data_IF_639101199058
#
_entry.id   IF_639101199058
#
_cell.length_a   1.000
_cell.length_b   1.000
_cell.length_c   1.000
_cell.angle_alpha   90.00
_cell.angle_beta   90.00
_cell.angle_gamma   90.00
#
_symmetry.space_group_name_H-M   'P 1'
#
loop_
_entity.id
_entity.type
_entity.pdbx_description
1 polymer ?
#
# COMPACT_ATOMS: atom_id res chain seq x y z
N UNK A 1 17.84 -1.98 -19.23
CA UNK A 1 16.88 -2.02 -17.82
C UNK A 1 17.02 -0.63 -17.71
N UNK A 2 15.93 -0.54 -16.63
CA UNK A 2 15.20 1.28 -16.28
C UNK A 2 16.48 1.42 -15.22
N UNK A 3 17.20 2.54 -15.38
CA UNK A 3 17.83 3.46 -14.11
C UNK A 3 17.12 3.89 -13.56
N UNK A 4 18.33 3.84 -12.36
CA UNK A 4 17.92 4.65 -11.13
C UNK A 4 16.78 6.03 -11.35
N UNK A 5 15.86 6.43 -11.14
CA UNK A 5 15.41 8.07 -11.32
C UNK A 5 14.99 8.14 -12.86
N UNK A 6 15.40 7.33 -13.44
CA UNK A 6 15.00 7.30 -15.37
C UNK A 6 13.39 7.58 -15.59
N UNK A 7 12.39 7.11 -14.26
CA UNK A 7 10.93 7.53 -13.76
C UNK A 7 10.70 8.33 -12.82
N UNK A 8 9.70 9.62 -13.01
CA UNK A 8 9.10 10.11 -12.27
C UNK A 8 7.47 10.24 -12.05
N UNK A 9 6.87 10.16 -10.96
CA UNK A 9 5.75 10.52 -10.66
C UNK A 9 5.49 12.09 -10.16
N UNK A 10 4.85 12.35 -10.94
CA UNK A 10 4.45 13.73 -11.16
C UNK A 10 3.15 14.13 -10.72
N UNK A 11 2.29 13.25 -10.93
CA UNK A 11 0.90 14.06 -10.28
C UNK A 11 0.33 12.67 -8.77
N UNK A 12 -0.13 13.02 -7.98
CA UNK A 12 -0.32 12.46 -7.05
C UNK A 12 -1.62 12.67 -5.80
N UNK A 13 -2.61 12.40 -6.39
CA UNK A 13 -3.59 12.26 -5.06
C UNK A 13 -4.57 11.71 -4.65
N UNK A 14 -5.69 11.56 -3.52
CA UNK A 14 -6.65 11.03 -3.28
C UNK A 14 -7.96 11.28 -3.99
N UNK A 15 -9.30 10.87 -3.84
CA UNK A 15 -10.46 11.53 -3.70
C UNK A 15 -10.69 12.14 -2.59
N UNK A 16 -11.39 13.46 -3.19
CA UNK A 16 -11.69 14.33 -2.31
C UNK A 16 -12.61 13.84 -1.17
N UNK A 17 -13.20 13.05 -1.44
CA UNK A 17 -14.06 12.69 0.00
C UNK A 17 -13.34 10.87 0.17
N UNK A 18 -12.89 10.99 1.60
CA UNK A 18 -12.85 9.60 1.56
C UNK A 18 -13.76 9.18 3.44
N UNK A 19 -13.93 7.73 3.55
CA UNK A 19 -14.74 7.13 4.78
C UNK A 19 -16.19 6.91 4.40
N UNK A 20 -17.35 7.45 4.25
CA UNK A 20 -18.60 7.27 3.84
C UNK A 20 -18.88 8.06 2.63
N UNK A 21 -18.86 7.47 1.52
CA UNK A 21 -19.24 8.13 0.42
C UNK A 21 -20.62 7.39 -0.11
N UNK A 22 -21.75 7.18 0.56
CA UNK A 22 -22.29 6.51 -0.72
C UNK A 22 -23.38 7.02 -2.15
N UNK A 23 -23.04 8.18 -1.85
CA UNK A 23 -23.16 8.67 -3.09
C UNK A 23 -22.53 8.49 -4.85
N UNK A 24 -21.37 7.70 -4.25
CA UNK A 24 -20.38 7.86 -5.64
C UNK A 24 -20.07 6.08 -5.72
N UNK A 25 -20.29 5.79 -7.04
CA UNK A 25 -19.45 4.27 -7.22
C UNK A 25 -18.51 4.28 -7.27
N UNK A 26 -18.28 2.97 -7.42
CA UNK A 26 -16.78 2.58 -7.46
C UNK A 26 -15.80 3.71 -8.81
N UNK A 27 -16.47 3.72 -10.03
CA UNK A 27 -15.92 4.30 -10.99
C UNK A 27 -15.81 5.45 -10.85
N UNK A 28 -17.12 6.47 -10.01
CA UNK A 28 -16.59 7.98 -10.10
C UNK A 28 -15.35 8.18 -8.81
N UNK A 29 -14.95 7.36 -8.33
CA UNK A 29 -14.15 7.23 -7.14
C UNK A 29 -12.67 7.15 -8.11
N UNK A 30 -12.64 6.33 -8.86
CA UNK A 30 -11.43 6.12 -9.34
C UNK A 30 -11.43 7.78 -10.21
N UNK A 31 -12.35 7.98 -10.75
CA UNK A 31 -12.33 9.02 -11.64
C UNK A 31 -12.10 10.45 -11.25
N UNK A 32 -12.79 10.74 -9.62
CA UNK A 32 -12.41 11.98 -8.85
C UNK A 32 -10.63 11.95 -8.82
N UNK A 33 -10.47 10.85 -8.29
CA UNK A 33 -9.00 10.68 -7.93
C UNK A 33 -8.41 10.86 -9.14
N UNK A 34 -8.39 10.83 -10.02
CA UNK A 34 -8.00 10.31 -11.15
C UNK A 34 -8.09 12.38 -11.45
N UNK A 35 -9.23 12.51 -11.60
CA UNK A 35 -8.96 14.24 -12.01
C UNK A 35 -8.12 15.24 -10.57
N UNK A 36 -8.16 14.70 -9.58
CA UNK A 36 -7.01 15.27 -8.86
C UNK A 36 -6.08 15.13 -9.40
N UNK A 37 -5.54 13.96 -9.35
CA UNK A 37 -3.97 13.95 -10.01
C UNK A 37 -3.55 14.13 -11.11
N UNK A 38 -4.74 15.05 -12.33
CA UNK A 38 -4.33 15.52 -13.30
C UNK A 38 -4.05 16.68 -12.69
N UNK A 39 -5.10 17.14 -11.74
CA UNK A 39 -4.97 18.84 -11.59
C UNK A 39 -3.73 19.06 -10.79
N UNK A 40 -2.95 17.93 -10.20
CA UNK A 40 -1.67 18.05 -9.05
C UNK A 40 -0.70 18.39 -10.45
N UNK A 41 -0.42 17.70 -11.45
CA UNK A 41 0.27 17.46 -12.37
C UNK A 41 -0.03 18.61 -13.26
N UNK A 42 -1.16 19.27 -13.74
CA UNK A 42 -1.52 20.17 -14.73
C UNK A 42 -1.57 19.69 -15.82
N UNK A 43 -1.99 18.32 -16.08
CA UNK A 43 -2.54 18.00 -17.24
C UNK A 43 -4.22 17.65 -17.60
N UNK A 44 -4.28 17.53 -18.54
CA UNK A 44 -5.97 16.85 -19.11
C UNK A 44 -5.74 15.48 -19.42
N UNK A 45 -7.05 15.43 -19.23
CA UNK A 45 -7.13 13.75 -19.83
C UNK A 45 -6.61 12.99 -21.16
N UNK A 46 -6.60 14.31 -22.15
CA UNK A 46 -5.85 14.12 -23.20
C UNK A 46 -4.62 13.80 -23.67
N UNK A 47 -3.70 14.40 -22.37
CA UNK A 47 -2.14 14.00 -22.06
C UNK A 47 -1.96 13.02 -22.14
N UNK A 48 -2.77 11.91 -21.56
CA UNK A 48 -2.50 10.52 -20.69
C UNK A 48 -2.85 9.41 -22.16
N UNK A 49 -1.51 8.62 -22.03
CA UNK A 49 -2.01 7.36 -23.50
C UNK A 49 -1.51 6.25 -22.67
N UNK A 50 -1.45 5.98 -21.92
CA UNK A 50 -1.35 4.76 -20.51
C UNK A 50 -2.06 4.69 -19.50
N UNK A 51 -3.31 3.83 -19.30
CA UNK A 51 -3.88 3.72 -17.92
C UNK A 51 -3.52 2.20 -17.17
N UNK A 52 -3.49 2.28 -15.69
CA UNK A 52 -3.52 0.47 -15.25
C UNK A 52 -4.58 1.07 -13.79
N UNK A 53 -5.05 0.23 -13.81
CA UNK A 53 -5.94 0.11 -12.19
C UNK A 53 -6.26 -1.32 -12.16
N UNK A 54 -6.89 -1.78 -11.04
CA UNK A 54 -7.34 -3.24 -10.57
C UNK A 54 -8.66 -3.19 -9.89
N UNK A 55 -9.52 -4.20 -9.49
CA UNK A 55 -10.61 -4.20 -9.19
C UNK A 55 -11.81 -4.64 -9.68
N UNK A 56 -12.81 -4.19 -9.65
CA UNK A 56 -14.11 -4.49 -10.37
C UNK A 56 -13.89 -4.10 -11.90
N UNK A 57 -13.07 -2.99 -11.77
CA UNK A 57 -12.88 -1.86 -13.07
C UNK A 57 -12.18 -1.97 -13.79
N UNK A 58 -11.85 -2.37 -15.20
CA UNK A 58 -11.28 -2.83 -15.91
C UNK A 58 -10.49 -1.21 -16.49
N UNK A 59 -9.21 -1.49 -16.81
CA UNK A 59 -8.65 0.26 -17.55
C UNK A 59 -9.09 0.64 -18.34
N UNK A 60 -9.75 -0.12 -19.50
CA UNK A 60 -10.28 0.78 -20.60
C UNK A 60 -11.72 1.56 -19.94
N UNK A 61 -12.50 0.70 -19.08
CA UNK A 61 -13.66 1.43 -18.47
C UNK A 61 -13.94 2.32 -17.95
N UNK A 62 -12.25 2.57 -17.19
CA UNK A 62 -11.71 3.52 -16.71
C UNK A 62 -11.62 4.92 -17.65
N UNK A 63 -10.35 4.63 -18.84
CA UNK A 63 -9.91 5.32 -19.49
C UNK A 63 -11.44 6.20 -20.67
N UNK A 64 -12.46 5.51 -20.96
CA UNK A 64 -13.39 5.71 -21.57
C UNK A 64 -14.51 6.63 -20.99
N UNK A 65 -14.79 6.34 -19.60
CA UNK A 65 -15.35 7.32 -19.00
C UNK A 65 -14.45 8.52 -18.47
N UNK A 66 -13.52 8.78 -18.29
CA UNK A 66 -12.33 9.85 -18.11
C UNK A 66 -12.48 10.59 -19.43
N UNK A 67 -12.37 9.91 -21.01
CA UNK A 67 -12.35 10.72 -22.39
C UNK A 67 -10.71 10.30 -22.12
N UNK A 68 -10.21 9.29 -22.05
CA UNK A 68 -8.55 8.45 -22.60
C UNK A 68 -8.42 7.80 -23.64
N UNK A 69 -7.97 7.91 -24.39
CA UNK A 69 -7.77 6.94 -25.50
C UNK A 69 -6.36 6.48 -25.44
N UNK A 70 -5.89 5.29 -24.19
CA UNK A 70 -4.80 4.78 -23.95
C UNK A 70 -3.97 4.02 -25.14
N UNK A 71 -2.63 3.91 -25.47
CA UNK A 71 -1.90 2.92 -26.39
C UNK A 71 -1.49 1.63 -25.29
N UNK A 72 -1.40 1.91 -23.86
CA UNK A 72 -1.29 1.19 -23.19
C UNK A 72 -2.05 0.94 -21.61
N UNK A 73 -2.50 -0.41 -21.37
CA UNK A 73 -3.46 -0.43 -20.59
C UNK A 73 -2.91 -1.57 -19.64
N UNK A 74 -2.96 -1.87 -18.40
CA UNK A 74 -2.12 -2.80 -17.41
C UNK A 74 -3.53 -3.12 -16.37
N UNK A 75 -3.99 -4.30 -16.12
CA UNK A 75 -5.17 -4.65 -15.08
C UNK A 75 -4.70 -5.85 -14.17
N UNK A 76 -3.09 -6.08 -13.79
CA UNK A 76 -2.53 -6.53 -13.22
C UNK A 76 -3.20 -6.64 -11.64
N UNK A 77 -3.75 -7.70 -11.32
CA UNK A 77 -4.56 -8.02 -9.77
C UNK A 77 -3.95 -8.99 -9.23
N UNK A 78 -3.48 -8.50 -8.38
CA UNK A 78 -2.36 -9.76 -7.10
C UNK A 78 -3.15 -9.08 -5.75
N UNK A 79 -4.50 -8.30 -5.43
CA UNK A 79 -4.46 -7.48 -4.46
C UNK A 79 -3.82 -6.23 -4.07
N UNK A 80 -3.85 -6.54 -2.34
CA UNK A 80 -3.46 -4.91 -1.98
C UNK A 80 -2.10 -4.02 -2.55
N UNK A 81 -1.24 -4.84 -2.88
CA UNK A 81 0.35 -4.57 -4.05
C UNK A 81 0.03 -4.19 -5.23
N UNK A 82 -0.93 -4.56 -5.72
CA UNK A 82 -1.13 -4.26 -7.00
C UNK A 82 -0.19 -2.51 -7.35
N UNK A 83 -0.64 -1.85 -6.80
CA UNK A 83 -0.24 -0.51 -7.36
C UNK A 83 1.03 -0.13 -7.58
N UNK A 84 1.95 -0.57 -6.70
CA UNK A 84 3.25 -1.42 -6.74
C UNK A 84 3.70 -1.80 -7.79
N UNK A 85 3.32 -2.79 -8.16
CA UNK A 85 3.19 -3.55 -9.36
C UNK A 85 3.19 -2.78 -10.76
N UNK A 86 1.88 -1.87 -10.73
CA UNK A 86 1.53 -0.69 -11.81
C UNK A 86 2.59 -0.08 -11.85
N UNK A 87 3.39 0.44 -10.70
CA UNK A 87 4.85 1.57 -11.05
C UNK A 87 5.41 0.95 -11.56
N UNK A 88 5.64 -0.42 -11.00
CA UNK A 88 6.86 -1.21 -12.09
C UNK A 88 6.48 -1.05 -13.43
N UNK A 89 5.88 -1.66 -14.24
CA UNK A 89 4.92 -1.99 -15.13
C UNK A 89 4.74 -0.64 -15.83
N UNK A 90 4.29 0.33 -15.78
CA UNK A 90 4.22 1.59 -16.09
C UNK A 90 5.49 2.57 -16.09
N UNK A 91 6.29 1.97 -15.48
CA UNK A 91 7.64 2.48 -15.79
C UNK A 91 8.58 1.72 -16.58
N UNK A 92 8.53 0.33 -16.84
CA UNK A 92 8.67 -0.40 -18.31
C UNK A 92 8.02 0.01 -19.51
N UNK A 93 6.49 0.44 -19.63
CA UNK A 93 6.11 0.48 -20.37
C UNK A 93 6.66 2.02 -21.04
N UNK A 94 6.58 3.26 -20.10
CA UNK A 94 7.71 4.48 -20.59
C UNK A 94 9.09 4.41 -21.03
N UNK A 95 9.75 3.32 -20.19
CA UNK A 95 11.50 2.95 -20.75
C UNK A 95 11.33 2.15 -21.78
N UNK A 96 10.71 1.41 -22.39
CA UNK A 96 10.64 0.62 -24.31
C UNK A 96 9.52 1.55 -25.00
N UNK A 97 8.94 2.28 -24.34
CA UNK A 97 8.48 3.89 -25.59
C UNK A 97 6.77 3.05 -25.65
N UNK A 98 6.01 2.56 -25.10
CA UNK A 98 4.97 2.19 -25.27
C UNK A 98 4.04 3.23 -25.28
N UNK A 99 3.99 4.14 -24.30
CA UNK A 99 3.61 5.49 -23.60
C UNK A 99 4.24 6.35 -23.10
N UNK A 100 3.97 7.52 -22.79
CA UNK A 100 4.71 8.75 -22.31
C UNK A 100 4.39 9.19 -20.93
N UNK A 101 2.88 8.98 -20.77
CA UNK A 101 2.33 9.40 -19.37
C UNK A 101 1.04 8.55 -18.96
N UNK A 102 1.43 8.09 -17.74
CA UNK A 102 0.53 6.81 -17.04
C UNK A 102 -0.13 7.20 -15.79
N UNK A 103 -1.17 7.37 -16.19
CA UNK A 103 -2.16 7.37 -14.97
C UNK A 103 -2.60 5.72 -14.31
N UNK A 104 -1.95 5.95 -13.12
CA UNK A 104 -2.47 4.21 -12.11
C UNK A 104 -3.58 4.82 -11.64
N UNK A 105 -4.61 4.10 -10.99
CA UNK A 105 -6.22 5.00 -10.63
C UNK A 105 -6.10 3.56 -9.59
N UNK A 106 -7.29 3.98 -8.06
CA UNK A 106 -7.53 2.97 -7.41
C UNK A 106 -9.41 3.58 -7.29
N UNK A 107 -10.13 3.39 -6.86
CA UNK A 107 -11.02 3.57 -6.23
C UNK A 107 -12.10 2.45 -5.70
N UNK A 108 -12.69 2.71 -4.45
CA UNK A 108 -13.59 1.22 -4.10
C UNK A 108 -14.35 1.73 -3.16
N UNK A 109 -15.59 1.25 -2.67
CA UNK A 109 -16.89 1.47 -2.18
C UNK A 109 -16.64 0.20 -1.25
N UNK A 110 -15.66 0.14 -0.22
CA UNK A 110 -15.85 -1.11 0.39
C UNK A 110 -16.82 -0.48 1.85
N UNK A 111 -17.24 0.31 2.66
CA UNK A 111 -17.74 0.85 3.08
C UNK A 111 -19.10 0.64 2.92
N UNK A 112 -19.60 1.82 2.15
CA UNK A 112 -20.91 1.85 1.08
C UNK A 112 -21.72 0.99 0.61
N UNK A 113 -20.47 0.55 0.16
CA UNK A 113 -20.83 -0.90 -0.92
C UNK A 113 -21.89 -0.39 -1.65
N UNK A 114 -22.02 0.60 -2.37
CA UNK A 114 -22.31 1.01 -3.58
C UNK A 114 -22.50 -0.46 -5.34
N UNK A 115 -21.48 -0.79 -4.83
CA UNK A 115 -20.94 -1.97 -5.93
C UNK A 115 -21.65 -3.31 -5.76
N UNK A 116 -22.47 -3.32 -4.14
CA UNK A 116 -22.89 -4.88 -4.27
C UNK A 116 -21.34 -5.31 -2.87
N UNK A 117 -21.81 -6.67 -2.23
CA UNK A 117 -21.16 -6.78 -1.07
C UNK A 117 -19.69 -8.08 -1.66
N UNK A 118 -19.00 -8.26 -0.97
CA UNK A 118 -17.96 -9.25 -1.06
C UNK A 118 -18.71 -10.63 -1.06
N UNK A 119 -18.04 -11.20 -2.23
CA UNK A 119 -19.16 -12.37 -2.03
C UNK A 119 -18.05 -13.69 -1.94
N UNK A 120 -18.41 -15.00 -1.34
CA UNK A 120 -17.42 -15.71 -0.78
C UNK A 120 -16.52 -16.50 -1.84
N UNK A 121 -15.42 -17.03 -1.50
CA UNK A 121 -15.26 -17.64 -2.81
C UNK A 121 -15.53 -18.51 -3.36
N UNK A 122 -14.96 -18.72 -4.86
CA UNK A 122 -15.99 -19.27 -6.18
C UNK A 122 -15.48 -21.35 -5.20
N UNK A 123 -16.41 -21.82 -5.44
CA UNK A 123 -16.72 -23.22 -4.77
C UNK A 123 -15.30 -23.97 -5.66
N UNK A 124 -15.23 -23.49 -7.10
CA UNK A 124 -13.92 -24.00 -7.96
C UNK A 124 -12.64 -23.45 -7.73
N UNK A 125 -12.46 -22.64 -7.33
CA UNK A 125 -11.13 -21.64 -6.97
C UNK A 125 -10.23 -22.66 -5.84
N UNK A 126 -9.34 -22.83 -5.79
CA UNK A 126 -8.12 -23.14 -5.10
C UNK A 126 -8.77 -22.99 -3.57
N UNK A 127 -8.52 -21.59 -3.03
CA UNK A 127 -9.22 -21.05 -1.83
C UNK A 127 -10.72 -21.83 -1.76
N UNK A 128 -11.73 -22.01 -2.77
CA UNK A 128 -13.48 -22.62 -2.32
C UNK A 128 -12.87 -24.01 -2.31
N UNK A 129 -11.87 -24.79 -2.94
CA UNK A 129 -11.94 -26.20 -2.39
C UNK A 129 -10.75 -26.33 -1.11
N UNK A 130 -9.74 -25.74 -1.12
CA UNK A 130 -8.84 -26.43 -0.45
C UNK A 130 -8.74 -25.59 0.97
N UNK A 131 -9.43 -24.47 1.32
CA UNK A 131 -9.32 -23.49 2.16
C UNK A 131 -10.72 -23.73 3.09
N UNK A 132 -11.60 -22.92 2.53
CA UNK A 132 -12.96 -22.46 2.73
C UNK A 132 -13.23 -23.81 3.64
N UNK A 133 -13.61 -24.88 2.74
CA UNK A 133 -14.03 -25.96 4.05
C UNK A 133 -13.57 -26.41 5.32
N UNK A 134 -12.75 -25.90 4.96
CA UNK A 134 -12.01 -26.12 6.78
C UNK A 134 -11.98 -24.62 7.20
N UNK A 135 -13.36 -24.11 6.92
CA UNK A 135 -13.90 -22.27 7.35
C UNK A 135 -13.38 -21.23 7.87
N UNK A 136 -12.09 -20.87 7.08
CA UNK A 136 -11.35 -19.41 7.00
C UNK A 136 -12.33 -18.94 5.73
N UNK A 137 -12.81 -17.91 5.92
CA UNK A 137 -13.10 -16.99 4.65
C UNK A 137 -13.07 -15.32 4.51
N UNK A 138 -11.64 -15.43 4.20
CA UNK A 138 -10.98 -14.31 4.20
C UNK A 138 -10.26 -13.60 4.92
N UNK A 139 -9.75 -12.16 4.85
CA UNK A 139 -8.39 -11.82 5.97
C UNK A 139 -8.70 -12.27 7.06
N UNK A 140 -9.45 -11.34 8.23
CA UNK A 140 -9.94 -11.82 9.35
C UNK A 140 -9.63 -13.36 10.30
N UNK A 141 -9.63 -14.35 9.18
CA UNK A 141 -9.73 -15.71 9.68
C UNK A 141 -8.51 -16.62 8.85
N UNK A 142 -7.79 -15.94 8.07
CA UNK A 142 -6.94 -16.50 6.85
C UNK A 142 -5.42 -16.28 7.46
N UNK A 143 -5.09 -14.69 7.98
CA UNK A 143 -3.90 -14.24 8.64
C UNK A 143 -3.90 -15.06 10.14
N UNK A 144 -4.81 -15.15 11.02
CA UNK A 144 -4.47 -16.19 12.07
C UNK A 144 -3.62 -17.15 12.17
N UNK A 145 -3.69 -17.92 10.46
CA UNK A 145 -2.67 -19.17 10.52
C UNK A 145 -0.96 -18.72 10.83
N UNK A 146 -0.32 -18.38 10.40
CA UNK A 146 0.86 -17.36 10.24
C UNK A 146 1.17 -17.23 11.26
N UNK A 147 0.34 -16.00 11.38
CA UNK A 147 0.78 -14.79 12.88
C UNK A 147 0.41 -16.01 14.36
N UNK A 148 -0.35 -16.71 14.07
CA UNK A 148 -0.43 -17.79 15.51
C UNK A 148 0.94 -18.47 15.81
N UNK A 149 1.86 -18.77 14.79
CA UNK A 149 3.14 -19.60 14.40
C UNK A 149 4.22 -18.42 14.40
N UNK A 150 3.74 -17.54 13.99
CA UNK A 150 5.12 -16.08 14.33
C UNK A 150 5.01 -15.62 15.70
N UNK A 151 3.84 -15.79 16.55
CA UNK A 151 4.08 -15.14 17.75
C UNK A 151 4.45 -16.41 18.77
N UNK A 152 3.80 -17.60 18.45
CA UNK A 152 4.96 -18.59 19.21
C UNK A 152 6.34 -19.11 19.24
N UNK A 153 6.67 -18.68 17.44
CA UNK A 153 7.81 -19.01 17.60
C UNK A 153 8.93 -18.20 18.05
N UNK A 154 8.44 -16.66 18.00
CA UNK A 154 9.64 -15.48 18.37
C UNK A 154 9.26 -14.96 19.80
N UNK A 155 8.32 -15.89 20.25
CA UNK A 155 7.25 -14.97 22.08
C UNK A 155 6.89 -13.30 21.59
N UNK A 156 6.05 -13.51 20.23
CA UNK A 156 5.03 -12.16 20.30
C UNK A 156 3.89 -11.75 21.50
N UNK A 157 4.03 -11.08 22.02
CA UNK A 157 3.06 -10.76 23.03
C UNK A 157 1.79 -9.74 22.17
N UNK A 158 0.79 -10.01 23.12
CA UNK A 158 -0.71 -9.54 22.76
C UNK A 158 -0.31 -8.00 22.58
N UNK A 159 0.56 -7.44 23.91
CA UNK A 159 0.73 -5.94 23.63
C UNK A 159 1.47 -5.40 22.64
N UNK A 160 2.61 -6.42 22.49
CA UNK A 160 3.88 -5.92 21.60
C UNK A 160 2.85 -5.90 20.20
N UNK A 161 2.12 -6.91 19.57
CA UNK A 161 1.49 -6.59 18.58
C UNK A 161 0.13 -5.13 18.59
N UNK A 162 -0.56 -5.06 19.69
CA UNK A 162 -1.38 -3.55 20.19
C UNK A 162 -0.53 -2.58 20.10
N UNK A 163 0.71 -2.45 20.38
CA UNK A 163 1.41 -1.52 20.25
C UNK A 163 1.86 -0.61 18.53
N UNK A 164 1.43 -1.74 17.26
CA UNK A 164 1.90 -1.46 16.24
C UNK A 164 0.45 -0.59 16.00
N UNK A 165 -0.70 -1.13 16.50
CA UNK A 165 -1.55 0.19 16.63
C UNK A 165 -2.16 1.34 17.31
N UNK A 166 -1.20 1.12 18.34
CA UNK A 166 -0.96 2.90 19.18
C UNK A 166 -0.33 3.72 18.39
N UNK A 167 1.27 2.94 18.21
CA UNK A 167 1.71 3.97 16.91
C UNK A 167 1.22 4.79 15.55
N UNK A 168 0.33 3.72 15.20
CA UNK A 168 -0.41 4.10 13.63
C UNK A 168 -1.21 5.65 14.31
N UNK A 169 -1.85 5.34 15.76
CA UNK A 169 -2.97 6.12 15.60
C UNK A 169 -2.36 7.76 16.36
N UNK A 170 -0.86 7.34 16.63
CA UNK A 170 -0.25 8.73 17.03
C UNK A 170 -0.24 9.25 15.52
N UNK A 171 0.69 8.33 14.45
CA UNK A 171 0.18 9.24 13.10
C UNK A 171 -0.60 9.81 12.81
N UNK A 172 -2.24 8.82 13.05
CA UNK A 172 -3.07 9.56 12.47
C UNK A 172 -3.90 10.99 13.08
N UNK A 173 -3.45 11.16 14.43
CA UNK A 173 -3.88 12.24 15.17
C UNK A 173 -2.95 13.36 14.58
N UNK A 174 -1.99 13.14 13.85
CA UNK A 174 -1.65 14.82 13.33
C UNK A 174 -2.10 14.78 11.93
N UNK A 175 -2.94 13.63 10.46
CA UNK A 175 -3.44 13.76 9.32
C UNK A 175 -4.74 14.18 9.67
N UNK A 176 -4.95 15.85 9.37
CA UNK A 176 -6.36 15.61 9.35
C UNK A 176 -7.60 15.02 8.69
N UNK A 177 -7.27 14.43 7.13
CA UNK A 177 -8.18 12.97 6.75
C UNK A 177 -7.75 12.11 7.33
N UNK A 178 -7.68 11.54 8.38
CA UNK A 178 -7.38 10.50 9.03
C UNK A 178 -8.64 10.20 9.77
N UNK A 179 -9.47 8.56 9.47
CA UNK A 179 -10.67 8.38 9.99
C UNK A 179 -10.99 8.29 11.44
N UNK A 180 -9.64 7.85 11.92
CA UNK A 180 -9.42 7.91 13.27
C UNK A 180 -8.58 8.04 13.93
N UNK A 181 -8.45 9.49 15.01
CA UNK A 181 -7.44 10.39 15.32
C UNK A 181 -7.30 10.70 16.70
N UNK A 182 -8.84 10.09 17.46
CA UNK A 182 -8.51 9.76 18.78
C UNK A 182 -7.21 9.48 19.25
N UNK A 183 -6.71 9.65 20.55
CA UNK A 183 -5.34 8.60 21.26
C UNK A 183 -6.11 7.61 21.73
N UNK A 184 -5.48 5.81 21.17
CA UNK A 184 -6.07 5.05 21.86
C UNK A 184 -4.36 4.37 22.65
N UNK A 185 -4.86 3.63 23.76
CA UNK A 185 -3.59 2.87 24.59
C UNK A 185 -3.66 1.15 24.29
N UNK A 186 -2.46 0.50 24.66
CA UNK A 186 -2.58 -0.66 25.06
C UNK A 186 -3.55 -1.20 25.30
N UNK A 187 -4.30 -0.76 26.86
CA UNK A 187 -5.50 -1.53 27.05
C UNK A 187 -6.90 -1.41 26.35
N UNK A 188 -6.84 -0.46 25.41
CA UNK A 188 -7.73 -0.16 24.72
C UNK A 188 -7.87 -0.90 23.24
N UNK A 189 -7.12 -1.50 22.77
CA UNK A 189 -6.91 -2.42 22.00
C UNK A 189 -7.62 -3.74 22.06
N UNK A 190 -6.32 -4.05 23.63
CA UNK A 190 -6.34 -5.45 23.96
C UNK A 190 -8.23 -5.58 24.64
N UNK A 191 -8.78 -4.16 25.21
CA UNK A 191 -10.01 -4.76 25.33
C UNK A 191 -11.08 -4.65 24.67
N UNK A 192 -10.45 -4.10 23.09
CA UNK A 192 -11.63 -4.18 22.12
C UNK A 192 -11.96 -5.51 21.52
N UNK A 193 -13.05 -5.22 20.43
CA UNK A 193 -13.79 -6.58 20.34
C UNK A 193 -12.97 -7.82 19.40
N UNK A 194 -13.07 -9.02 20.27
CA UNK A 194 -12.83 -10.06 19.41
C UNK A 194 -12.91 -9.85 18.13
N UNK A 195 -12.29 -10.35 16.92
CA UNK A 195 -12.91 -10.45 15.46
C UNK A 195 -12.46 -12.44 15.21
N UNK A 196 -10.92 -12.15 15.16
CA UNK A 196 -10.68 -13.71 15.09
C UNK A 196 -9.32 -13.94 15.79
N UNK A 197 -9.34 -14.74 16.77
CA UNK A 197 -7.93 -15.10 17.54
C UNK A 197 -6.44 -15.12 16.49
N UNK A 198 -5.85 -14.06 16.87
CA UNK A 198 -5.33 -13.34 18.18
C UNK A 198 -6.00 -12.18 17.56
N UNK A 199 -6.58 -11.81 16.43
CA UNK A 199 -6.98 -10.22 16.29
C UNK A 199 -8.02 -9.65 17.05
N UNK A 200 -8.11 -8.35 17.41
CA UNK A 200 -8.94 -7.28 18.30
C UNK A 200 -9.44 -6.33 16.91
N UNK A 201 -10.77 -6.01 17.11
CA UNK A 201 -11.08 -4.88 16.57
C UNK A 201 -9.93 -3.13 15.95
N UNK A 202 -9.02 -3.38 16.82
CA UNK A 202 -7.83 -1.88 16.49
C UNK A 202 -6.93 -2.12 16.24
N UNK A 203 -6.84 -4.01 15.91
CA UNK A 203 -5.58 -4.58 15.00
C UNK A 203 -5.73 -5.02 13.82
N UNK A 204 -7.11 -4.27 13.66
CA UNK A 204 -7.51 -5.02 12.30
C UNK A 204 -7.77 -3.79 11.12
N UNK A 205 -7.62 -3.45 10.01
CA UNK A 205 -7.34 -2.24 8.86
C UNK A 205 -9.39 -2.07 8.97
N UNK A 206 -9.29 -0.57 8.85
CA UNK A 206 -10.81 -0.29 8.63
C UNK A 206 -11.20 -0.58 7.39
N UNK A 207 -13.17 -0.36 7.12
CA UNK A 207 -13.54 -0.17 6.10
C UNK A 207 -14.35 1.16 5.47
N UNK A 208 -13.84 1.62 5.00
CA UNK A 208 -13.91 2.88 3.96
C UNK A 208 -14.25 2.87 2.69
N UNK A 209 -14.78 3.99 1.88
CA UNK A 209 -14.69 3.86 0.73
C UNK A 209 -13.75 5.52 0.22
N UNK A 210 -13.43 5.23 -0.63
CA UNK A 210 -12.37 6.51 -1.39
C UNK A 210 -11.28 5.69 -2.41
N UNK A 211 -10.55 6.19 -2.96
CA UNK A 211 -9.64 5.94 -4.15
C UNK A 211 -8.41 7.06 -4.10
N UNK A 212 -7.22 6.59 -5.33
CA UNK A 212 -6.19 7.32 -5.29
C UNK A 212 -5.17 7.46 -6.46
N UNK A 213 -5.08 8.36 -7.08
CA UNK A 213 -4.33 7.90 -8.38
C UNK A 213 -3.17 8.28 -8.38
N UNK A 214 -2.16 7.74 -9.15
CA UNK A 214 -0.92 8.44 -9.68
C UNK A 214 -0.49 8.81 -10.91
N UNK A 215 0.27 9.77 -11.44
CA UNK A 215 0.90 10.13 -12.67
C UNK A 215 2.18 9.96 -13.27
N UNK A 216 2.77 8.89 -13.71
CA UNK A 216 4.11 8.32 -14.29
C UNK A 216 4.54 9.28 -16.15
N UNK A 217 5.88 9.88 -15.49
CA UNK A 217 6.62 10.11 -16.79
C UNK A 217 7.80 10.05 -16.90
N UNK A 218 8.78 10.10 -18.26
CA UNK A 218 10.15 9.93 -18.05
C UNK A 218 10.55 11.18 -16.82
N UNK A 219 12.10 11.23 -16.25
CA UNK A 219 12.35 12.03 -15.61
C UNK A 219 12.78 12.97 -16.29
N UNK A 220 13.01 13.22 -17.75
CA UNK A 220 13.45 14.39 -18.51
C UNK A 220 12.21 15.19 -18.76
N UNK A 221 10.92 14.49 -18.71
CA UNK A 221 9.60 15.56 -18.42
C UNK A 221 9.33 15.91 -17.22
N UNK A 222 10.00 15.62 -16.39
CA UNK A 222 9.24 16.13 -15.27
C UNK A 222 9.63 17.25 -14.77
N UNK A 223 10.57 17.86 -15.21
CA UNK A 223 11.03 19.61 -15.03
C UNK A 223 9.82 19.96 -15.64
N UNK A 224 8.56 19.43 -16.93
CA UNK A 224 7.69 20.72 -17.13
C UNK A 224 6.50 20.82 -16.14
N UNK A 225 6.36 19.68 -15.35
CA UNK A 225 5.27 19.94 -14.47
C UNK A 225 5.59 20.68 -13.12
N UNK A 226 4.14 21.05 -13.08
CA UNK A 226 4.36 22.12 -11.28
C UNK A 226 5.11 21.25 -10.08
N UNK A 227 4.75 20.25 -10.27
CA UNK A 227 4.80 19.51 -8.15
C UNK A 227 6.24 19.36 -8.62
N UNK A 228 6.73 18.92 -7.65
CA UNK A 228 8.26 18.61 -7.09
C UNK A 228 8.18 17.03 -7.43
N UNK A 229 9.05 16.87 -8.39
CA UNK A 229 8.95 15.17 -8.80
C UNK A 229 9.64 14.24 -8.00
N UNK A 230 9.06 13.02 -8.04
CA UNK A 230 9.11 11.79 -7.05
C UNK A 230 9.62 11.36 -7.84
N UNK A 231 10.99 10.58 -7.92
CA UNK A 231 11.74 9.87 -8.44
C UNK A 231 11.80 8.13 -8.17
N UNK A 232 11.38 7.25 -9.43
CA UNK A 232 11.59 5.89 -8.76
C UNK A 232 13.04 5.41 -8.46
N UNK A 233 13.86 5.35 -7.48
CA UNK A 233 14.60 4.39 -7.63
C UNK A 233 15.01 3.02 -8.42
N UNK A 234 13.73 2.30 -7.23
CA UNK A 234 13.83 1.01 -7.64
C UNK A 234 12.31 0.51 -7.14
N UNK A 235 12.31 -0.52 -8.00
CA UNK A 235 10.94 -1.37 -7.71
C UNK A 235 11.66 -3.03 -7.95
N UNK A 236 10.45 -4.05 -6.93
CA UNK A 236 10.44 -5.17 -6.95
C UNK A 236 9.29 -6.02 -6.98
N UNK A 237 8.77 -6.67 -7.23
CA UNK A 237 7.85 -7.68 -7.42
C UNK A 237 7.72 -9.52 -6.96
N UNK A 238 6.83 -9.71 -6.40
CA UNK A 238 6.78 -11.33 -6.53
C UNK A 238 5.84 -12.01 -6.10
N UNK A 239 5.65 -12.85 -6.42
CA UNK A 239 4.04 -13.72 -6.31
C UNK A 239 4.62 -15.15 -5.34
N UNK A 240 4.11 -15.86 -4.26
CA UNK A 240 4.44 -16.66 -3.31
C UNK A 240 3.05 -17.93 -3.78
N UNK A 241 2.21 -17.75 -3.57
CA UNK A 241 1.22 -18.65 -3.22
C UNK A 241 0.15 -17.60 -2.88
N UNK A 242 -1.44 -18.73 -3.69
CA UNK A 242 -2.66 -18.04 -3.58
C UNK A 242 -3.49 -18.24 -2.17
N UNK A 243 -2.83 -19.48 -1.67
CA UNK A 243 -3.34 -20.40 -0.48
C UNK A 243 -2.48 -19.98 0.84
N UNK A 244 -3.04 -19.53 2.03
CA UNK A 244 -2.29 -19.24 2.71
C UNK A 244 -1.42 -20.63 3.55
N UNK A 245 -2.27 -21.67 3.72
CA UNK A 245 -2.54 -22.86 3.73
C UNK A 245 -0.51 -23.73 2.98
N UNK A 246 -0.06 -23.12 1.78
CA UNK A 246 0.59 -23.19 1.10
C UNK A 246 1.78 -22.43 1.32
N UNK A 247 1.58 -21.70 2.12
CA UNK A 247 3.41 -21.07 2.51
C UNK A 247 4.28 -21.46 2.57
N UNK A 248 5.78 -21.42 2.40
CA UNK A 248 6.83 -21.77 2.34
C UNK A 248 7.42 -22.03 4.42
N UNK A 249 7.12 -20.53 4.82
CA UNK A 249 7.03 -20.08 5.77
C UNK A 249 6.46 -19.61 6.49
N UNK A 250 5.38 -20.18 7.51
CA UNK A 250 4.06 -18.87 8.32
C UNK A 250 4.95 -17.74 9.17
N UNK A 251 6.57 -18.16 9.41
CA UNK A 251 6.73 -16.60 10.19
C UNK A 251 7.39 -16.07 9.17
N UNK A 252 7.66 -16.19 7.91
CA UNK A 252 7.90 -15.23 6.75
C UNK A 252 6.98 -14.88 5.31
N UNK A 253 6.96 -14.04 4.60
CA UNK A 253 6.77 -14.76 3.32
C UNK A 253 7.85 -14.18 2.57
N UNK A 254 8.09 -15.02 1.50
CA UNK A 254 8.80 -15.45 0.36
C UNK A 254 8.65 -14.53 -0.88
N UNK A 255 7.39 -13.77 -0.89
CA UNK A 255 7.00 -12.84 -1.55
C UNK A 255 7.51 -11.38 -0.90
N UNK A 256 8.09 -11.20 0.24
CA UNK A 256 8.35 -9.70 0.91
C UNK A 256 10.09 -10.02 0.43
N UNK A 257 10.60 -11.10 1.01
CA UNK A 257 12.22 -11.32 0.69
C UNK A 257 12.58 -11.67 -0.84
N UNK A 258 11.53 -11.26 -1.44
CA UNK A 258 12.22 -11.13 -3.33
C UNK A 258 12.31 -9.30 -3.53
N UNK A 259 10.74 -9.07 -3.32
CA UNK A 259 10.62 -7.90 -3.64
C UNK A 259 11.00 -6.91 -3.31
N UNK A 260 11.22 -6.86 -1.92
CA UNK A 260 11.99 -6.21 -1.14
C UNK A 260 13.52 -5.74 -1.53
N UNK A 261 14.08 -6.73 -1.31
CA UNK A 261 15.90 -6.81 -2.11
C UNK A 261 16.20 -6.61 -3.46
N UNK A 262 14.86 -6.91 -4.04
CA UNK A 262 15.07 -6.85 -5.68
C UNK A 262 14.89 -5.30 -5.75
N UNK A 263 14.19 -4.89 -4.96
CA UNK A 263 13.74 -2.95 -5.29
C UNK A 263 15.06 -2.21 -4.79
N UNK A 264 15.47 -2.72 -3.63
CA UNK A 264 16.69 -2.23 -2.72
C UNK A 264 18.17 -2.03 -3.89
N UNK A 265 18.05 -3.43 -4.54
CA UNK A 265 19.39 -3.77 -5.07
C UNK A 265 19.49 -2.84 -6.90
N UNK A 266 18.05 -2.73 -7.16
CA UNK A 266 17.88 -1.88 -8.38
C UNK A 266 17.97 -0.34 -8.07
N UNK A 267 17.52 0.25 -6.81
CA UNK A 267 17.74 1.37 -6.00
C UNK A 267 19.35 1.59 -5.93
N UNK A 268 20.36 0.56 -5.80
CA UNK A 268 22.10 1.08 -5.32
C UNK A 268 21.57 1.47 -3.78
N UNK A 269 20.43 1.36 -3.45
CA UNK A 269 20.71 2.02 -1.81
C UNK A 269 20.81 0.61 -0.20
N UNK A 270 21.47 1.10 0.75
CA UNK A 270 20.75 0.06 1.76
C UNK A 270 20.06 0.32 2.75
N UNK A 271 19.97 -0.17 3.46
CA UNK A 271 18.84 -0.10 4.61
C UNK A 271 18.69 1.29 5.22
N UNK A 272 20.04 2.11 6.05
CA UNK A 272 20.61 3.05 6.20
C UNK A 272 20.34 4.51 5.79
N UNK A 273 19.89 4.25 4.49
CA UNK A 273 19.62 5.54 3.60
C UNK A 273 18.07 5.90 3.79
N UNK A 274 17.37 5.22 3.98
CA UNK A 274 15.77 5.18 4.31
C UNK A 274 15.31 5.67 5.24
N UNK A 275 14.62 7.03 5.30
CA UNK A 275 14.34 7.91 6.04
C UNK A 275 12.62 7.74 6.76
N UNK A 276 11.95 7.32 5.76
CA UNK A 276 10.40 6.72 5.62
C UNK A 276 9.82 5.41 5.06
N UNK A 277 8.90 4.72 5.62
CA UNK A 277 8.92 3.73 5.38
C UNK A 277 7.10 3.36 5.77
N UNK A 278 6.65 3.10 4.55
CA UNK A 278 5.12 2.66 4.29
C UNK A 278 5.30 0.74 4.36
N UNK A 279 4.40 0.74 5.04
CA UNK A 279 4.19 -1.05 5.26
C UNK A 279 2.90 -1.47 5.09
N UNK A 280 2.33 -1.72 4.38
CA UNK A 280 0.80 -2.17 3.88
C UNK A 280 0.40 -2.96 5.19
N UNK A 281 -0.87 -2.29 6.50
CA UNK A 281 -0.79 -2.98 7.25
C UNK A 281 -2.80 -2.85 7.43
N UNK A 282 -2.94 -3.99 6.73
CA UNK A 282 -4.74 -4.38 6.47
C UNK A 282 -4.55 -5.18 8.06
N UNK A 283 -3.64 -5.72 8.76
CA UNK A 283 -3.46 -5.87 10.34
C UNK A 283 -2.33 -5.51 10.96
N UNK A 284 -2.04 -5.33 11.99
CA UNK A 284 -1.45 -5.08 13.29
C UNK A 284 0.16 -6.20 12.51
N UNK A 285 0.15 -7.36 12.39
CA UNK A 285 1.35 -8.41 12.37
C UNK A 285 1.69 -7.19 11.30
N UNK A 286 1.33 -6.70 9.82
CA UNK A 286 2.09 -7.21 8.53
C UNK A 286 3.45 -5.77 8.74
N UNK A 287 3.52 -4.86 9.82
CA UNK A 287 4.53 -3.97 9.92
C UNK A 287 5.67 -4.68 10.60
N UNK A 288 5.69 -5.79 11.33
CA UNK A 288 6.49 -6.68 11.76
C UNK A 288 6.65 -7.38 10.93
N UNK A 289 6.39 -8.43 10.39
CA UNK A 289 6.66 -9.17 9.11
C UNK A 289 7.95 -8.47 7.97
N UNK A 290 7.35 -7.16 7.29
CA UNK A 290 7.51 -6.32 6.65
C UNK A 290 9.38 -5.68 6.87
N UNK A 291 8.97 -5.08 8.42
CA UNK A 291 10.75 -4.94 8.96
C UNK A 291 11.47 -5.93 9.06
N UNK A 292 10.69 -7.40 9.03
CA UNK A 292 12.32 -8.21 8.89
C UNK A 292 12.12 -9.03 8.00
N UNK A 293 11.67 -9.32 6.90
CA UNK A 293 11.62 -9.59 5.66
C UNK A 293 12.08 -8.87 4.33
N UNK A 294 11.94 -7.25 4.91
CA UNK A 294 12.54 -6.21 3.98
C UNK A 294 14.15 -5.78 4.23
N UNK A 295 14.51 -6.64 6.11
CA UNK A 295 15.60 -7.17 6.18
C UNK A 295 16.09 -5.68 7.08
N UNK A 296 15.10 -4.82 7.38
CA UNK A 296 15.50 -3.64 9.14
C UNK A 296 16.08 -4.15 9.68
N UNK A 297 15.51 -5.26 10.24
CA UNK A 297 15.86 -5.92 11.66
C UNK A 297 15.56 -7.61 11.08
N UNK A 298 16.43 -7.87 12.32
CA UNK A 298 16.25 -9.60 12.10
C UNK A 298 15.31 -10.51 12.23
N UNK A 299 14.97 -11.91 12.09
CA UNK A 299 13.80 -12.51 12.41
C UNK A 299 13.81 -12.42 13.54
N UNK A 300 12.35 -11.83 14.79
CA UNK A 300 11.48 -11.84 15.72
C UNK A 300 12.40 -10.55 16.54
N UNK A 301 13.04 -9.56 15.83
CA UNK A 301 13.42 -8.63 16.27
C UNK A 301 12.30 -7.15 16.25
N UNK A 302 11.42 -7.40 15.37
CA UNK A 302 10.24 -6.30 14.98
C UNK A 302 9.49 -6.49 16.12
N UNK A 303 9.12 -7.38 16.68
CA UNK A 303 8.11 -6.80 18.20
C UNK A 303 8.81 -5.78 19.01
N UNK A 304 10.34 -5.70 19.44
CA UNK A 304 11.34 -5.49 20.28
C UNK A 304 11.14 -3.64 19.64
N UNK A 305 11.90 -3.64 18.16
CA UNK A 305 12.17 -2.09 17.36
C UNK A 305 10.37 -1.33 17.38
N UNK A 306 9.86 -2.57 17.42
CA UNK A 306 8.47 -1.47 17.45
C UNK A 306 7.94 -1.15 18.86
N UNK A 307 7.53 -1.85 20.14
CA UNK A 307 8.28 -1.57 21.39
C UNK A 307 8.90 -0.51 21.40
N UNK A 308 9.81 -0.21 21.69
CA UNK A 308 11.21 0.89 21.82
C UNK A 308 10.64 1.97 21.28
N UNK A 309 9.70 2.10 20.39
CA UNK A 309 9.00 3.10 19.61
C UNK A 309 9.67 3.56 18.35
N UNK A 310 10.81 2.90 17.73
CA UNK A 310 11.33 3.29 17.22
C UNK A 310 10.78 3.47 15.60
N UNK A 311 9.49 3.27 15.45
CA UNK A 311 8.33 3.47 14.03
C UNK A 311 7.23 4.57 14.35
N UNK A 312 7.58 5.49 15.80
CA UNK A 312 6.77 6.32 16.15
C UNK A 312 7.51 7.83 15.64
N UNK A 313 6.28 8.91 16.05
CA UNK A 313 6.98 9.72 15.59
C UNK A 313 7.81 10.38 16.79
N UNK A 314 8.88 10.84 15.57
CA UNK A 314 10.52 11.04 16.49
C UNK A 314 11.61 9.42 16.40
N UNK A 315 10.83 8.64 15.88
CA UNK A 315 11.72 7.31 16.07
C UNK A 315 12.19 7.49 15.08
N UNK A 316 13.28 6.08 15.12
CA UNK A 316 14.80 5.98 14.17
C UNK A 316 14.06 5.54 12.83
N UNK A 317 12.89 4.88 12.37
CA UNK A 317 12.32 5.00 11.00
C UNK A 317 10.51 4.77 11.41
N UNK A 318 10.26 6.15 10.83
CA UNK A 318 9.19 6.67 10.84
C UNK A 318 8.24 5.27 9.88
N UNK A 319 7.32 4.71 9.87
CA UNK A 319 6.43 4.20 9.73
C UNK A 319 5.07 4.09 9.21
N UNK A 320 4.52 4.14 8.51
CA UNK A 320 2.39 4.47 8.27
C UNK A 320 2.90 5.80 8.88
N UNK A 321 3.08 7.15 8.05
CA UNK A 321 2.77 8.33 8.79
C UNK A 321 1.58 9.16 8.88
N UNK A 322 0.97 8.31 7.59
CA UNK A 322 -0.54 8.90 7.53
C UNK A 322 -1.48 8.27 8.65
N UNK A 323 -1.07 7.28 9.21
CA UNK A 323 -2.01 6.92 10.42
C UNK A 323 -2.29 5.46 9.60
N UNK A 324 -1.69 4.61 8.50
CA UNK A 324 -2.16 3.44 7.91
C UNK A 324 -3.60 3.07 7.89
N UNK A 325 -3.55 1.90 7.24
CA UNK A 325 -4.73 1.13 6.91
C UNK A 325 -5.80 1.07 7.91
N UNK A 326 -4.96 0.66 9.29
CA UNK A 326 -5.60 0.68 10.72
C UNK A 326 -6.16 2.12 11.51
N UNK A 327 -5.99 3.44 11.28
CA UNK A 327 -6.41 4.66 11.42
C UNK A 327 -6.62 5.47 10.58
N UNK A 328 -5.85 5.91 9.37
CA UNK A 328 -6.00 6.63 8.30
C UNK A 328 -7.42 6.58 7.41
N UNK A 329 -7.16 5.25 6.39
CA UNK A 329 -8.30 4.84 5.38
C UNK A 329 -8.09 3.03 5.19
N UNK A 330 -9.33 2.32 4.79
CA UNK A 330 -8.27 1.16 4.21
C UNK A 330 -10.03 0.45 3.25
N UNK A 331 -10.22 1.18 1.69
CA UNK A 331 -11.06 0.77 1.29
C UNK A 331 -11.17 -0.58 0.62
N UNK A 332 -10.38 -1.20 0.73
CA UNK A 332 -10.04 -2.97 0.31
C UNK A 332 -8.89 -3.01 -0.03
N UNK A 333 -7.93 -2.21 -0.90
CA UNK A 333 -6.82 -1.96 -1.18
C UNK A 333 -6.20 -0.59 -0.65
N UNK A 334 -5.01 -0.82 0.38
CA UNK A 334 -4.63 -0.11 0.74
C UNK A 334 -2.95 0.51 -0.01
N UNK A 335 -2.31 -0.15 -0.67
CA UNK A 335 -1.10 -0.19 -1.22
C UNK A 335 -0.96 1.60 -1.87
N UNK A 336 -1.89 2.04 -2.71
CA UNK A 336 -2.33 3.11 -3.42
C UNK A 336 -1.94 4.64 -2.23
N UNK A 337 -2.57 4.15 -1.18
CA UNK A 337 -2.21 5.27 -0.12
C UNK A 337 -1.37 5.30 0.35
N UNK A 338 -0.01 4.07 0.31
CA UNK A 338 0.91 3.91 1.15
C UNK A 338 2.08 4.63 0.25
N UNK A 339 1.68 4.62 -1.38
CA UNK A 339 2.09 4.98 -2.32
C UNK A 339 2.02 6.90 -2.22
N UNK A 340 0.41 7.08 -1.72
CA UNK A 340 0.88 8.09 -1.45
C UNK A 340 0.98 9.20 -0.37
N UNK A 341 1.37 8.77 0.30
CA UNK A 341 1.74 8.95 1.70
C UNK A 341 3.32 8.92 1.05
N UNK A 342 4.09 8.28 0.76
CA UNK A 342 5.36 7.78 0.04
C UNK A 342 5.71 9.05 -0.83
N UNK A 343 5.00 9.31 -1.24
CA UNK A 343 5.08 10.96 -2.69
C UNK A 343 4.90 12.12 -2.11
N UNK A 344 3.58 12.42 -0.62
CA UNK A 344 3.83 13.28 0.21
C UNK A 344 5.23 13.28 1.12
N UNK A 345 5.73 12.50 1.36
CA UNK A 345 6.84 12.28 2.01
C UNK A 345 7.94 12.88 1.77
N UNK A 346 8.25 12.47 0.51
CA UNK A 346 9.71 13.07 -0.45
C UNK A 346 9.26 13.96 -1.21
N UNK A 347 7.94 14.56 -1.25
CA UNK A 347 7.62 16.11 -1.54
C UNK A 347 8.12 17.12 -0.28
N UNK A 348 8.04 17.02 0.75
CA UNK A 348 7.33 18.00 1.99
C UNK A 348 6.20 18.26 2.11
N UNK A 349 5.20 17.58 1.79
CA UNK A 349 3.71 18.12 1.88
C UNK A 349 2.97 16.91 2.66
N UNK A 350 3.34 16.30 3.13
CA UNK A 350 2.86 15.08 4.50
C UNK A 350 1.73 16.04 5.25
N UNK A 351 0.68 15.71 5.76
CA UNK A 351 0.34 16.34 7.07
C UNK A 351 1.03 15.79 8.31
N UNK A 352 1.83 15.02 8.44
CA UNK A 352 3.12 14.59 9.31
C UNK A 352 3.85 14.28 8.87
N UNK A 353 4.40 15.60 8.28
CA UNK A 353 5.73 15.42 7.71
C UNK A 353 7.04 15.40 8.25
N UNK A 354 8.18 14.18 8.71
CA UNK A 354 9.02 13.89 8.38
C UNK A 354 10.32 14.38 8.07
N UNK A 355 11.13 15.27 8.82
CA UNK A 355 11.90 15.99 8.79
C UNK A 355 13.28 15.37 7.74
N UNK A 356 13.59 16.26 6.66
CA UNK A 356 14.19 15.84 5.81
C UNK A 356 14.46 14.38 4.54
N UNK A 357 13.49 13.82 4.72
CA UNK A 357 12.75 12.94 3.86
C UNK A 357 13.60 12.81 2.36
N UNK A 358 14.48 11.71 2.14
CA UNK A 358 14.87 12.26 0.70
C UNK A 358 14.68 10.49 0.00
N UNK A 359 14.37 9.58 0.88
CA UNK A 359 14.69 8.28 0.36
C UNK A 359 13.16 7.82 1.53
N UNK A 360 12.30 7.25 0.26
CA UNK A 360 10.73 6.72 1.05
C UNK A 360 10.83 4.94 0.72
N UNK A 361 10.39 4.43 1.43
CA UNK A 361 10.05 3.21 0.43
C UNK A 361 8.48 2.66 1.10
N UNK A 362 7.68 2.56 -0.01
CA UNK A 362 6.53 1.50 -0.24
C UNK A 362 6.16 -0.08 -0.09
N UNK A 363 6.19 -0.06 0.57
CA UNK A 363 6.01 -2.02 0.44
C UNK A 363 4.49 -2.53 0.41
N UNK A 364 4.26 -3.44 -0.44
CA UNK A 364 2.48 -3.82 -0.36
C UNK A 364 2.25 -5.83 -0.53
N UNK A 365 1.37 -6.19 0.92
CA UNK A 365 0.74 -6.98 0.59
C UNK A 365 0.20 -7.42 -0.60
N UNK A 366 -0.05 -8.63 -0.88
CA UNK A 366 -1.14 -8.41 -1.69
C UNK A 366 -1.92 -10.53 -1.77
N UNK A 367 -3.72 -10.15 -1.67
CA UNK A 367 -3.79 -11.20 -0.66
C UNK A 367 -3.47 -11.42 0.94
N UNK A 368 -3.24 -12.67 1.12
CA UNK A 368 -3.02 -13.03 2.79
C UNK A 368 -1.19 -13.45 2.54
N UNK A 369 -0.62 -12.57 1.70
CA UNK A 369 0.81 -13.05 1.90
C UNK A 369 1.20 -14.01 0.33
N UNK A 370 -0.13 -13.74 -0.36
CA UNK A 370 0.16 -14.21 -1.80
C UNK A 370 1.46 -13.42 -2.81
N UNK A 371 1.13 -12.60 -2.46
CA UNK A 371 2.19 -11.24 -3.88
C UNK A 371 2.39 -10.19 -2.67
N UNK A 372 3.92 -9.72 -3.28
CA UNK A 372 4.05 -8.03 -2.88
C UNK A 372 4.53 -7.44 -3.95
N UNK A 373 5.08 -6.26 -3.54
CA UNK A 373 5.56 -4.96 -4.45
C UNK A 373 6.32 -4.22 -3.69
N UNK A 374 7.27 -3.95 -4.02
CA UNK A 374 8.19 -2.67 -3.20
C UNK A 374 9.03 -1.86 -4.13
N UNK A 375 8.60 -0.50 -3.82
CA UNK A 375 8.48 0.77 -4.33
C UNK A 375 9.79 1.67 -3.80
N UNK A 376 11.21 1.98 -4.27
CA UNK A 376 11.86 2.99 -3.63
C UNK A 376 11.85 4.33 -4.20
N UNK A 377 11.24 5.19 -3.77
CA UNK A 377 11.09 6.93 -4.03
C UNK A 377 12.37 7.73 -3.67
N UNK A 378 12.44 9.02 -4.14
CA UNK A 378 13.55 10.07 -3.85
C UNK A 378 13.03 11.28 -4.50
N UNK A 379 13.49 12.14 -3.41
CA UNK A 379 13.46 13.70 -4.16
C UNK A 379 14.91 13.82 -4.91
N UNK A 380 15.59 13.02 -5.39
CA UNK A 380 17.01 13.19 -5.84
C UNK A 380 16.92 12.32 -6.99
N UNK A 381 17.24 12.96 -8.50
CA UNK A 381 17.61 12.00 -9.69
C UNK A 381 18.93 11.53 -9.17
N UNK A 382 19.46 10.61 -9.15
CA UNK A 382 20.60 9.48 -9.14
C UNK A 382 22.27 10.31 -10.12
#
# INVERSE_FOLDING_TARGET
MIRPGEIAIVGAAESTRIGAVPDMAQIMLHADAALNAMADAGLKPTDIDGVACVGPMMPQQIAHYLGITPKWVDGTGVGGCSFMLHVRHAAAAIHAGYCKTVLITHGESGKSRVNGTPRPPEPQSLNGQFEAPFGPMGPPTLFPIPVLRYMKTYGVTHEQMAQVAVVQREWAAKNPRAAFKDPITIDDVLNSKMIAYPFRLLQCCLVTDGGGALILTSSDRAKDFPTKPCYILGSGESVETTMVSQMEDFTSSRAFRVAGPEAFRMAGIKHSDVDHLMIYDAFAHLPMYGLEDLGFVKRGEAKDFIWERNTAPGGKLPINTNGGGLSYTHTGMYGMFALQESVRQVRGTAPAQVPNVKISVAHGVGGMFSASGTVVLSNQRP
#
